data_IF_623286399451
#
_entry.id   IF_623286399451
#
_cell.length_a   1.000
_cell.length_b   1.000
_cell.length_c   1.000
_cell.angle_alpha   90.00
_cell.angle_beta   90.00
_cell.angle_gamma   90.00
#
_symmetry.space_group_name_H-M   'P 1'
#
loop_
_entity.id
_entity.type
_entity.pdbx_description
1 polymer ?
#
# COMPACT_ATOMS: atom_id res chain seq x y z
N UNK A 1 -32.82 5.88 -21.90
CA UNK A 1 -31.45 5.70 -21.07
C UNK A 1 -30.90 4.01 -22.22
N UNK A 2 -29.75 4.44 -21.54
CA UNK A 2 -29.07 2.97 -21.86
C UNK A 2 -27.90 3.08 -20.91
N UNK A 3 -27.20 1.64 -20.32
CA UNK A 3 -26.57 1.36 -19.98
C UNK A 3 -25.48 0.82 -20.40
N UNK A 4 -23.90 0.90 -19.44
CA UNK A 4 -22.52 0.44 -19.97
C UNK A 4 -22.09 -0.16 -18.52
N UNK A 5 -21.49 -0.66 -18.59
CA UNK A 5 -20.43 -1.10 -17.66
C UNK A 5 -18.96 -0.77 -18.46
N UNK A 6 -18.54 0.17 -17.16
CA UNK A 6 -17.52 0.86 -17.41
C UNK A 6 -16.18 0.77 -16.43
N UNK A 7 -14.98 1.25 -16.96
CA UNK A 7 -13.76 1.05 -16.11
C UNK A 7 -12.75 0.36 -15.60
N UNK A 8 -12.82 -0.09 -14.68
CA UNK A 8 -12.03 -0.71 -13.65
C UNK A 8 -12.57 -2.25 -14.06
N UNK A 9 -13.64 -2.63 -13.95
CA UNK A 9 -14.48 -3.95 -14.64
C UNK A 9 -14.27 -4.39 -16.05
N UNK A 10 -14.51 -3.38 -17.11
CA UNK A 10 -14.23 -3.46 -18.42
C UNK A 10 -12.31 -3.79 -18.49
N UNK A 11 -11.41 -3.17 -17.84
CA UNK A 11 -10.00 -3.34 -18.06
C UNK A 11 -9.71 -4.76 -17.47
N UNK A 12 -10.48 -4.78 -15.70
CA UNK A 12 -9.62 -6.74 -15.87
C UNK A 12 -10.06 -7.75 -16.20
N UNK A 13 -11.37 -7.29 -16.87
CA UNK A 13 -11.85 -8.35 -17.77
C UNK A 13 -10.92 -8.74 -19.15
N UNK A 14 -10.53 -7.26 -19.70
CA UNK A 14 -10.07 -7.60 -20.34
C UNK A 14 -8.61 -8.33 -20.47
N UNK A 15 -7.57 -7.72 -19.04
CA UNK A 15 -6.40 -8.38 -18.56
C UNK A 15 -6.63 -10.33 -18.40
N UNK A 16 -7.82 -10.61 -18.27
CA UNK A 16 -7.79 -11.89 -17.60
C UNK A 16 -7.99 -11.92 -15.81
N UNK A 17 -8.53 -10.83 -15.31
CA UNK A 17 -8.06 -10.62 -14.23
C UNK A 17 -9.58 -10.82 -13.01
N UNK A 18 -9.51 -10.97 -12.12
CA UNK A 18 -11.04 -11.02 -11.32
C UNK A 18 -11.57 -9.99 -11.71
N UNK A 19 -12.73 -9.88 -11.70
CA UNK A 19 -13.95 -8.62 -11.57
C UNK A 19 -14.91 -8.78 -10.45
N UNK A 20 -14.22 -8.01 -9.61
CA UNK A 20 -14.79 -7.59 -8.10
C UNK A 20 -16.19 -6.54 -8.31
N UNK A 21 -15.83 -5.71 -8.53
CA UNK A 21 -16.79 -4.51 -8.75
C UNK A 21 -17.14 -4.05 -9.92
N UNK A 22 -18.61 -4.00 -10.51
CA UNK A 22 -19.14 -3.41 -11.48
C UNK A 22 -19.26 -1.79 -11.25
N UNK A 23 -18.81 -0.91 -11.99
CA UNK A 23 -19.33 -0.07 -12.21
C UNK A 23 -20.38 0.33 -13.45
N UNK A 24 -21.38 1.00 -13.30
CA UNK A 24 -22.16 1.38 -14.82
C UNK A 24 -22.38 2.73 -14.68
N UNK A 25 -22.45 2.86 -16.12
CA UNK A 25 -22.95 4.59 -16.54
C UNK A 25 -23.82 4.44 -17.31
N UNK A 26 -24.78 5.34 -16.64
CA UNK A 26 -26.39 5.72 -17.28
C UNK A 26 -26.30 6.98 -17.99
N UNK A 27 -27.07 6.67 -19.46
CA UNK A 27 -26.94 7.57 -20.52
C UNK A 27 -27.85 7.93 -20.77
N UNK A 28 -28.32 9.22 -21.19
CA UNK A 28 -29.78 9.48 -21.43
C UNK A 28 -31.15 9.40 -20.22
N UNK A 29 -30.87 9.90 -19.26
CA UNK A 29 -31.89 9.87 -18.22
C UNK A 29 -31.56 10.94 -16.88
N UNK A 30 -32.30 11.02 -16.23
CA UNK A 30 -31.79 11.52 -14.97
C UNK A 30 -32.24 10.63 -13.58
N UNK A 31 -32.09 12.02 -12.60
CA UNK A 31 -31.89 11.44 -11.37
C UNK A 31 -33.82 11.01 -10.96
N UNK A 32 -34.50 11.73 -11.52
CA UNK A 32 -36.26 11.52 -10.52
C UNK A 32 -36.59 10.26 -11.36
N UNK A 33 -35.82 10.12 -12.77
CA UNK A 33 -35.97 8.75 -13.57
C UNK A 33 -35.32 7.77 -12.56
N UNK A 34 -34.15 7.56 -12.09
CA UNK A 34 -33.89 6.37 -11.75
C UNK A 34 -34.19 6.18 -10.34
N UNK A 35 -34.55 6.87 -9.57
CA UNK A 35 -35.51 7.10 -8.59
C UNK A 35 -36.67 6.93 -8.90
N UNK A 36 -37.40 6.61 -9.91
CA UNK A 36 -39.17 6.01 -10.01
C UNK A 36 -38.31 4.64 -10.59
N UNK A 37 -37.52 4.03 -11.02
CA UNK A 37 -37.21 2.90 -11.48
C UNK A 37 -36.68 1.97 -9.97
N UNK A 38 -36.90 2.65 -9.00
CA UNK A 38 -36.32 2.10 -7.74
C UNK A 38 -34.55 1.82 -7.32
N UNK A 39 -34.23 3.00 -7.99
CA UNK A 39 -32.58 3.21 -8.02
C UNK A 39 -32.73 4.18 -6.22
N UNK A 40 -31.37 3.60 -5.47
CA UNK A 40 -31.60 4.60 -4.49
C UNK A 40 -30.14 5.62 -4.44
N UNK A 41 -30.31 6.27 -4.31
CA UNK A 41 -29.37 7.94 -4.40
C UNK A 41 -28.20 7.12 -3.34
N UNK A 42 -26.81 7.55 -3.71
CA UNK A 42 -25.44 7.52 -2.77
C UNK A 42 -25.40 9.03 -3.09
N UNK A 43 -25.03 9.64 -0.98
CA UNK A 43 -24.47 11.12 -0.97
C UNK A 43 -25.30 12.33 -1.68
N UNK A 44 -24.95 13.46 -1.37
CA UNK A 44 -25.59 14.41 -1.41
C UNK A 44 -25.18 14.87 -2.66
N UNK A 45 -23.86 14.73 -2.74
CA UNK A 45 -23.66 15.84 -4.34
C UNK A 45 -23.29 15.17 -5.28
N UNK A 46 -23.68 13.48 -5.62
CA UNK A 46 -22.97 12.70 -6.63
C UNK A 46 -24.09 11.99 -7.14
N UNK A 47 -24.48 12.07 -8.44
CA UNK A 47 -25.61 10.99 -9.43
C UNK A 47 -24.93 9.86 -9.42
N UNK A 48 -24.82 9.09 -8.51
CA UNK A 48 -24.68 7.90 -8.15
C UNK A 48 -25.73 6.97 -7.69
N UNK A 49 -26.23 6.02 -7.79
CA UNK A 49 -27.50 5.01 -7.50
C UNK A 49 -26.98 3.71 -7.20
N UNK A 50 -27.65 3.20 -6.20
CA UNK A 50 -27.58 1.23 -6.10
C UNK A 50 -28.66 0.85 -6.24
N UNK A 51 -28.43 -0.20 -7.63
CA UNK A 51 -29.04 -1.31 -8.33
C UNK A 51 -30.10 -1.54 -7.01
N UNK A 52 -31.59 -1.60 -7.17
CA UNK A 52 -32.27 -2.24 -5.99
C UNK A 52 -32.18 -3.76 -5.34
N UNK A 53 -31.53 -4.52 -6.61
CA UNK A 53 -31.23 -5.94 -5.81
C UNK A 53 -30.06 -6.39 -5.83
N UNK A 54 -28.85 -6.06 -6.74
CA UNK A 54 -27.43 -6.44 -6.88
C UNK A 54 -26.50 -5.53 -6.04
N UNK A 55 -27.36 -4.17 -5.66
CA UNK A 55 -26.69 -2.99 -5.15
C UNK A 55 -25.11 -2.92 -5.76
N UNK A 56 -25.36 -2.95 -6.92
CA UNK A 56 -24.04 -2.50 -7.48
C UNK A 56 -24.31 -1.00 -8.10
N UNK A 57 -23.70 -0.12 -8.42
CA UNK A 57 -23.26 1.50 -8.38
C UNK A 57 -23.51 1.57 -9.75
N UNK A 58 -24.49 2.18 -9.98
CA UNK A 58 -25.08 3.17 -11.13
C UNK A 58 -24.46 4.40 -11.30
N UNK A 59 -24.00 5.12 -11.78
CA UNK A 59 -23.53 6.53 -11.89
C UNK A 59 -24.09 7.39 -13.44
N UNK A 60 -25.19 8.46 -13.20
CA UNK A 60 -25.30 9.42 -14.69
C UNK A 60 -23.89 9.71 -15.20
N UNK A 61 -24.18 9.85 -16.22
CA UNK A 61 -23.46 10.25 -17.66
C UNK A 61 -22.71 11.79 -16.85
N UNK A 62 -22.25 12.21 -16.95
CA UNK A 62 -21.62 13.42 -16.56
C UNK A 62 -20.30 14.12 -17.17
N UNK A 63 -20.34 15.44 -16.98
CA UNK A 63 -19.28 16.20 -17.19
C UNK A 63 -18.94 16.64 -15.37
N UNK A 64 -17.44 16.87 -15.64
CA UNK A 64 -17.10 18.00 -14.71
C UNK A 64 -16.31 18.86 -14.88
N UNK A 65 -16.00 20.31 -14.11
CA UNK A 65 -15.31 21.48 -14.75
C UNK A 65 -15.57 21.94 -13.00
N UNK A 66 -13.67 21.81 -13.39
CA UNK A 66 -13.04 22.52 -11.85
C UNK A 66 -13.68 24.32 -11.97
N UNK A 67 -14.19 24.85 -10.57
CA UNK A 67 -14.96 26.00 -9.95
C UNK A 67 -14.09 26.85 -9.03
N UNK A 68 -12.59 25.63 -8.60
CA UNK A 68 -12.47 26.10 -7.39
C UNK A 68 -10.86 25.09 -7.10
N UNK A 69 -10.16 25.47 -5.98
CA UNK A 69 -8.93 24.65 -5.60
C UNK A 69 -9.83 23.36 -4.66
N UNK A 70 -8.65 22.67 -5.08
CA UNK A 70 -8.98 21.07 -4.10
C UNK A 70 -10.40 20.32 -4.62
N UNK A 71 -10.91 19.56 -3.95
CA UNK A 71 -11.64 18.05 -4.24
C UNK A 71 -13.65 19.09 -3.92
N UNK A 72 -12.69 19.80 -3.18
CA UNK A 72 -14.36 20.81 -3.39
C UNK A 72 -14.82 21.52 -4.51
N UNK A 73 -13.87 22.18 -4.95
CA UNK A 73 -13.94 22.65 -6.37
C UNK A 73 -14.32 22.00 -7.34
N UNK A 74 -15.41 20.95 -7.54
CA UNK A 74 -15.85 20.32 -8.93
C UNK A 74 -17.44 20.64 -8.90
N UNK A 75 -17.80 21.18 -10.10
CA UNK A 75 -18.96 21.17 -9.88
C UNK A 75 -19.19 20.44 -11.46
N UNK A 76 -20.17 19.20 -10.84
CA UNK A 76 -20.68 18.15 -11.20
C UNK A 76 -22.35 18.44 -12.38
N UNK A 77 -21.89 18.05 -13.71
CA UNK A 77 -23.21 18.65 -14.83
C UNK A 77 -23.61 17.06 -14.91
N UNK A 78 -24.71 16.62 -14.30
CA UNK A 78 -25.48 15.72 -14.79
C UNK A 78 -26.44 16.03 -15.72
N UNK A 79 -26.63 16.15 -16.85
CA UNK A 79 -27.58 16.33 -18.03
C UNK A 79 -27.93 15.00 -19.07
N UNK A 80 -29.21 14.41 -19.22
CA UNK A 80 -29.39 13.41 -20.34
C UNK A 80 -29.03 13.59 -21.34
N UNK A 81 -28.24 14.77 -21.82
CA UNK A 81 -27.06 14.79 -23.48
C UNK A 81 -25.89 14.57 -22.85
N UNK A 82 -25.59 14.55 -21.84
CA UNK A 82 -24.12 13.93 -21.97
C UNK A 82 -23.94 12.56 -22.14
N UNK A 83 -23.07 12.82 -23.26
CA UNK A 83 -22.75 11.12 -24.33
C UNK A 83 -21.87 10.45 -22.91
N UNK A 84 -21.58 8.80 -23.56
CA UNK A 84 -20.85 7.99 -22.70
C UNK A 84 -19.30 8.26 -22.97
N UNK A 85 -18.82 8.91 -24.71
CA UNK A 85 -17.83 9.51 -24.55
C UNK A 85 -17.05 10.72 -24.03
N UNK A 86 -18.31 12.03 -23.45
CA UNK A 86 -17.77 12.85 -22.70
C UNK A 86 -17.28 12.30 -21.17
N UNK A 87 -18.20 11.37 -20.79
CA UNK A 87 -17.80 10.82 -18.75
C UNK A 87 -17.04 9.80 -19.47
N UNK A 88 -16.29 9.12 -20.64
CA UNK A 88 -15.03 8.79 -20.64
C UNK A 88 -13.79 9.41 -20.72
N UNK A 89 -14.09 10.70 -21.29
CA UNK A 89 -12.70 11.64 -21.87
C UNK A 89 -12.71 12.32 -20.14
N UNK A 90 -13.56 12.71 -19.39
CA UNK A 90 -13.09 13.30 -18.19
C UNK A 90 -12.40 12.05 -17.21
N UNK A 91 -12.05 10.69 -17.51
CA UNK A 91 -11.09 9.77 -16.51
C UNK A 91 -9.73 9.59 -17.27
N UNK A 92 -8.87 9.32 -15.76
CA UNK A 92 -7.89 9.77 -16.21
C UNK A 92 -6.80 8.90 -16.78
N UNK A 93 -7.26 7.39 -17.40
CA UNK A 93 -6.72 6.78 -18.23
C UNK A 93 -6.95 6.31 -18.61
N UNK A 94 -6.23 5.57 -20.16
CA UNK A 94 -7.42 5.15 -21.16
C UNK A 94 -7.89 4.13 -21.26
N UNK A 95 -6.81 3.06 -20.12
CA UNK A 95 -6.98 1.95 -20.01
C UNK A 95 -7.94 1.98 -18.84
N UNK A 96 -8.84 2.18 -18.21
CA UNK A 96 -9.90 3.09 -17.32
C UNK A 96 -11.25 3.81 -18.36
N UNK A 97 -10.60 3.70 -19.77
CA UNK A 97 -11.94 4.49 -19.71
C UNK A 97 -12.54 4.03 -21.39
N UNK A 98 -13.04 2.43 -20.78
CA UNK A 98 -13.48 1.80 -22.12
C UNK A 98 -14.97 1.32 -21.27
N UNK A 99 -15.86 0.68 -22.30
CA UNK A 99 -17.35 0.41 -21.68
C UNK A 99 -17.86 -0.41 -22.53
N UNK A 100 -18.92 -1.53 -21.98
CA UNK A 100 -19.62 -2.52 -22.67
C UNK A 100 -20.93 -2.17 -22.48
N UNK A 101 -21.35 -2.39 -23.50
CA UNK A 101 -23.28 -2.09 -23.49
C UNK A 101 -24.03 -3.24 -23.13
N UNK A 102 -24.78 -3.84 -23.39
CA UNK A 102 -25.69 -4.46 -22.46
C UNK A 102 -25.43 -5.81 -23.70
N UNK A 103 -25.04 -5.38 -24.92
CA UNK A 103 -24.47 -6.88 -25.87
C UNK A 103 -23.54 -7.63 -25.60
N UNK A 104 -22.28 -6.37 -25.12
CA UNK A 104 -21.23 -6.86 -24.70
C UNK A 104 -20.31 -6.37 -25.08
N UNK A 105 -20.84 -5.98 -26.22
CA UNK A 105 -19.94 -4.95 -27.37
C UNK A 105 -18.96 -4.03 -26.51
N UNK A 106 -17.41 -3.52 -27.23
CA UNK A 106 -16.60 -3.15 -26.29
C UNK A 106 -16.62 -1.41 -26.98
N UNK A 107 -16.82 -0.36 -26.48
CA UNK A 107 -16.65 0.85 -26.88
C UNK A 107 -15.70 1.27 -25.94
N UNK A 108 -14.57 2.00 -27.34
CA UNK A 108 -13.24 2.21 -26.59
C UNK A 108 -12.81 3.37 -27.79
N UNK A 109 -13.21 4.91 -27.06
CA UNK A 109 -13.10 5.87 -28.16
C UNK A 109 -11.29 6.44 -27.98
N UNK A 110 -10.98 6.01 -26.98
CA UNK A 110 -9.55 6.69 -26.38
C UNK A 110 -8.58 5.51 -26.28
N UNK A 111 -8.59 4.79 -27.19
CA UNK A 111 -7.55 3.07 -27.52
C UNK A 111 -7.38 2.70 -25.82
N UNK A 112 -8.19 2.33 -25.06
CA UNK A 112 -7.56 1.64 -24.08
C UNK A 112 -7.11 0.47 -24.39
N UNK A 113 -7.67 -0.37 -25.28
CA UNK A 113 -7.59 -2.00 -25.58
C UNK A 113 -5.92 -1.84 -26.09
N UNK A 114 -5.94 -0.87 -27.34
CA UNK A 114 -4.08 -0.95 -27.36
C UNK A 114 -3.26 -0.27 -26.37
N UNK A 115 -3.45 0.50 -25.03
CA UNK A 115 -2.64 1.08 -24.23
C UNK A 115 -2.82 -0.43 -23.37
N UNK A 116 -3.47 -1.51 -23.14
CA UNK A 116 -3.55 -2.35 -22.10
C UNK A 116 -2.04 -3.37 -22.93
N UNK A 117 -2.82 -3.70 -24.21
CA UNK A 117 -2.12 -4.61 -25.07
C UNK A 117 -0.40 -4.27 -25.02
N UNK A 118 -0.23 -2.69 -25.09
CA UNK A 118 1.00 -2.30 -25.30
C UNK A 118 1.61 -2.11 -23.73
N UNK A 119 0.54 -2.69 -22.53
CA UNK A 119 1.34 -2.62 -21.09
C UNK A 119 1.64 -1.02 -20.70
N UNK A 120 0.62 0.07 -21.37
CA UNK A 120 0.95 1.50 -21.57
C UNK A 120 0.09 2.24 -20.42
N UNK A 121 0.41 2.81 -19.55
CA UNK A 121 -0.78 4.29 -18.95
C UNK A 121 -0.47 5.09 -19.63
N UNK A 122 -1.47 5.70 -19.87
CA UNK A 122 -1.41 7.15 -20.23
C UNK A 122 -3.09 7.58 -20.52
N UNK A 123 -2.67 9.22 -19.99
CA UNK A 123 -4.05 10.32 -19.81
C UNK A 123 -4.85 10.25 -20.76
N UNK A 124 -6.18 10.26 -21.06
CA UNK A 124 -6.83 10.65 -22.25
C UNK A 124 -7.00 12.30 -22.61
N UNK A 125 -6.75 12.92 -21.60
CA UNK A 125 -7.06 14.62 -22.46
C UNK A 125 -6.76 15.40 -21.47
N UNK A 126 -5.87 16.90 -21.40
CA UNK A 126 -5.80 17.63 -20.31
C UNK A 126 -6.93 17.69 -19.20
N UNK A 127 -7.71 17.17 -19.06
CA UNK A 127 -8.56 17.15 -17.79
C UNK A 127 -7.90 16.60 -16.88
N UNK A 128 -6.84 15.45 -17.41
CA UNK A 128 -6.36 14.93 -16.25
C UNK A 128 -5.90 15.77 -15.26
N UNK A 129 -5.34 16.77 -15.63
CA UNK A 129 -4.71 18.01 -14.66
C UNK A 129 -5.96 18.27 -13.90
N UNK A 130 -7.02 18.01 -13.61
CA UNK A 130 -7.81 18.78 -12.46
C UNK A 130 -7.96 18.32 -11.61
N UNK A 131 -7.34 17.23 -11.51
CA UNK A 131 -7.27 16.10 -10.11
C UNK A 131 -5.90 15.60 -9.95
N UNK A 132 -4.92 16.73 -8.86
CA UNK A 132 -3.63 16.22 -9.38
C UNK A 132 -3.54 14.75 -8.52
N UNK A 133 -4.96 14.17 -7.83
CA UNK A 133 -4.52 12.94 -7.27
C UNK A 133 -4.40 12.03 -8.39
N UNK A 134 -4.61 12.21 -9.60
CA UNK A 134 -4.42 11.21 -10.67
C UNK A 134 -2.95 11.07 -10.84
N UNK A 135 -1.88 11.55 -10.25
CA UNK A 135 -0.74 11.45 -10.32
C UNK A 135 -0.18 10.51 -9.54
N UNK A 136 -0.68 10.13 -8.23
CA UNK A 136 -0.31 9.30 -7.10
C UNK A 136 -1.12 7.69 -7.83
N UNK A 137 -2.72 7.80 -8.68
CA UNK A 137 -3.36 6.79 -8.96
C UNK A 137 -2.23 5.76 -10.23
N UNK A 138 -2.11 7.51 -11.04
CA UNK A 138 -0.79 6.81 -12.43
C UNK A 138 0.29 5.97 -11.58
N UNK A 139 0.87 5.87 -10.38
CA UNK A 139 1.70 5.55 -9.72
C UNK A 139 1.71 3.95 -9.34
N UNK A 140 0.23 4.07 -8.78
CA UNK A 140 -0.02 2.78 -8.33
C UNK A 140 -0.94 1.92 -9.26
N UNK A 141 -1.26 2.55 -10.33
CA UNK A 141 -1.59 1.93 -11.58
C UNK A 141 -0.38 0.86 -12.02
N UNK A 142 0.89 1.91 -11.57
CA UNK A 142 2.06 1.52 -12.17
C UNK A 142 2.95 -0.19 -11.27
N UNK A 143 2.27 0.19 -10.40
CA UNK A 143 2.72 -0.89 -9.13
C UNK A 143 1.58 -2.36 -9.42
N UNK A 144 0.32 -2.28 -9.60
CA UNK A 144 -0.50 -2.99 -9.98
C UNK A 144 -0.42 -3.64 -10.77
N UNK A 145 -0.05 -3.04 -12.33
CA UNK A 145 0.15 -4.00 -13.29
C UNK A 145 1.16 -4.28 -14.06
N UNK A 146 2.28 -3.25 -13.44
CA UNK A 146 3.52 -3.20 -13.98
C UNK A 146 3.74 -3.07 -15.44
N UNK A 147 2.70 -1.55 -15.23
CA UNK A 147 2.50 -0.79 -16.92
C UNK A 147 4.05 0.17 -16.62
N UNK A 148 4.32 0.73 -18.34
CA UNK A 148 5.01 1.69 -18.28
C UNK A 148 3.69 3.18 -18.19
N UNK A 149 4.66 4.13 -18.20
CA UNK A 149 4.16 5.42 -18.05
C UNK A 149 4.85 6.07 -19.57
N UNK A 150 3.04 6.20 -20.44
CA UNK A 150 3.34 7.09 -21.69
C UNK A 150 4.54 8.41 -21.36
N UNK A 151 5.49 8.82 -21.84
CA UNK A 151 6.05 9.96 -21.89
C UNK A 151 5.37 10.97 -21.56
N UNK A 152 3.99 11.13 -22.81
CA UNK A 152 3.31 12.52 -22.39
C UNK A 152 2.36 12.47 -21.01
N UNK A 153 2.51 11.39 -20.63
CA UNK A 153 1.72 11.62 -19.64
C UNK A 153 2.66 11.38 -18.30
N UNK A 154 3.86 11.31 -18.57
CA UNK A 154 5.14 11.17 -17.47
C UNK A 154 5.10 12.85 -17.21
N UNK A 155 5.29 13.57 -19.02
CA UNK A 155 5.51 14.89 -18.74
C UNK A 155 4.40 16.01 -18.06
N UNK A 156 3.45 15.65 -18.23
CA UNK A 156 1.83 16.00 -17.77
C UNK A 156 2.23 16.09 -16.11
N UNK A 157 2.63 14.90 -15.81
CA UNK A 157 2.92 14.75 -13.83
C UNK A 157 3.97 15.55 -13.49
N UNK A 158 5.16 15.76 -14.15
CA UNK A 158 6.21 16.43 -14.21
C UNK A 158 5.68 17.71 -13.80
N UNK A 159 4.81 18.59 -15.04
CA UNK A 159 4.21 20.16 -14.76
C UNK A 159 3.51 20.39 -13.74
N UNK A 160 2.46 18.88 -13.17
CA UNK A 160 1.68 19.20 -12.10
C UNK A 160 2.25 19.59 -11.00
N UNK A 161 3.12 18.38 -10.64
CA UNK A 161 4.45 18.55 -9.83
C UNK A 161 4.99 19.74 -9.50
N UNK A 162 5.58 19.94 -10.33
CA UNK A 162 6.23 21.28 -10.36
C UNK A 162 5.65 22.53 -9.91
N UNK A 163 4.32 22.54 -10.20
CA UNK A 163 3.10 23.81 -9.97
C UNK A 163 2.69 23.82 -8.66
N UNK A 164 3.56 22.57 -8.01
CA UNK A 164 2.66 22.48 -6.28
C UNK A 164 0.90 21.84 -6.58
N UNK A 165 0.67 21.39 -7.31
CA UNK A 165 -0.62 20.75 -6.95
C UNK A 165 -1.22 19.85 -6.07
N UNK A 166 0.03 18.80 -5.88
CA UNK A 166 -0.28 18.11 -4.57
C UNK A 166 -0.48 18.15 -3.31
N UNK A 167 0.30 19.78 -3.01
CA UNK A 167 -0.36 20.42 -1.89
C UNK A 167 -1.40 20.68 -1.77
N UNK A 168 -1.99 20.17 -2.36
CA UNK A 168 -3.83 20.86 -1.85
C UNK A 168 -4.71 19.58 -1.75
N UNK A 169 -3.96 18.36 -1.77
CA UNK A 169 -4.51 17.19 -1.68
C UNK A 169 -4.32 16.75 0.05
N UNK A 170 -5.49 16.16 0.38
CA UNK A 170 -5.67 15.88 1.95
C UNK A 170 -4.54 15.18 1.96
N UNK A 171 -4.34 14.16 3.00
CA UNK A 171 -3.55 13.24 3.77
C UNK A 171 -3.85 12.13 3.45
N UNK A 172 -5.30 11.89 3.58
CA UNK A 172 -5.66 10.91 3.85
C UNK A 172 -5.81 10.41 2.35
N UNK A 173 -6.53 11.33 1.13
CA UNK A 173 -6.39 11.11 -0.52
C UNK A 173 -5.06 10.38 -0.71
N UNK A 174 -3.80 11.35 -0.25
CA UNK A 174 -2.47 10.76 -0.34
C UNK A 174 -2.17 9.21 0.08
N UNK A 175 -2.05 9.10 1.35
CA UNK A 175 -2.25 7.66 2.00
C UNK A 175 -3.21 6.52 1.68
N UNK A 176 -4.10 6.70 1.02
CA UNK A 176 -5.46 5.43 -0.03
C UNK A 176 -4.16 5.42 -0.84
N UNK A 177 -4.14 6.11 -1.70
CA UNK A 177 -3.13 5.97 -3.00
C UNK A 177 -1.60 5.09 -2.68
N UNK A 178 -0.89 5.75 -2.07
CA UNK A 178 0.21 5.30 -1.42
C UNK A 178 0.28 4.04 -1.08
N UNK A 179 -1.01 3.51 -0.16
CA UNK A 179 -1.25 2.28 0.96
C UNK A 179 -1.60 0.92 -0.23
N UNK A 180 -2.29 1.52 -0.70
CA UNK A 180 -2.98 -0.05 -2.38
C UNK A 180 -1.87 0.37 -3.11
N UNK A 181 -0.87 1.21 -3.53
CA UNK A 181 0.38 1.11 -3.89
C UNK A 181 1.65 0.25 -3.32
N UNK A 182 1.50 0.26 -1.59
CA UNK A 182 2.24 -0.84 -1.08
C UNK A 182 2.24 -1.67 -1.15
N UNK A 183 1.01 -2.16 -1.15
CA UNK A 183 0.60 -3.78 -1.43
C UNK A 183 0.09 -4.58 -2.40
N UNK A 184 0.07 -3.59 -3.68
CA UNK A 184 0.51 -4.27 -5.44
C UNK A 184 1.49 -4.88 -5.12
N UNK A 185 1.21 -5.52 -6.72
CA UNK A 185 1.93 -6.40 -6.94
C UNK A 185 3.98 -6.07 -7.37
N UNK A 186 3.83 -4.88 -7.46
CA UNK A 186 5.53 -4.48 -7.59
C UNK A 186 5.29 -2.99 -7.28
N UNK A 187 5.41 -2.61 -5.92
CA UNK A 187 5.60 -1.49 -5.23
C UNK A 187 6.69 -0.21 -5.85
N UNK A 188 7.81 -1.01 -5.99
CA UNK A 188 9.07 -0.59 -6.53
C UNK A 188 8.54 0.40 -7.41
N UNK A 189 7.53 0.23 -8.76
CA UNK A 189 7.00 0.27 -9.77
C UNK A 189 6.48 1.98 -8.88
N UNK A 190 5.98 1.98 -8.71
CA UNK A 190 5.56 3.28 -7.96
C UNK A 190 5.90 4.09 -7.33
N UNK A 191 7.02 3.34 -6.33
CA UNK A 191 8.44 4.70 -5.89
C UNK A 191 9.26 5.05 -7.65
N UNK A 192 9.22 4.56 -8.56
CA UNK A 192 10.15 4.70 -9.76
C UNK A 192 9.30 5.92 -10.02
N UNK A 193 8.04 5.83 -10.26
CA UNK A 193 6.85 6.40 -11.19
C UNK A 193 7.00 8.05 -10.30
N UNK A 194 6.90 7.82 -9.18
CA UNK A 194 6.39 9.35 -8.36
C UNK A 194 7.96 9.86 -7.93
N UNK A 195 9.18 9.19 -8.48
CA UNK A 195 10.59 9.63 -7.74
C UNK A 195 10.64 10.82 -9.24
N UNK A 196 10.68 9.98 -10.56
CA UNK A 196 10.42 10.43 -12.06
C UNK A 196 10.33 11.83 -11.89
N UNK A 197 8.60 11.68 -11.66
CA UNK A 197 8.28 12.78 -12.03
C UNK A 197 8.17 13.70 -10.94
N UNK A 198 9.23 13.56 -9.72
CA UNK A 198 9.28 14.56 -8.50
C UNK A 198 8.09 14.41 -7.34
N UNK A 199 6.90 13.23 -7.53
CA UNK A 199 6.15 13.55 -6.26
C UNK A 199 6.48 12.74 -4.96
N UNK A 200 7.36 11.81 -5.22
CA UNK A 200 7.92 11.61 -3.99
C UNK A 200 8.49 12.28 -2.80
N UNK A 201 9.46 13.22 -3.73
CA UNK A 201 9.92 14.53 -2.71
C UNK A 201 8.64 15.14 -2.22
N UNK A 202 7.76 15.47 -2.76
CA UNK A 202 6.87 16.47 -2.12
C UNK A 202 5.76 15.25 -1.21
N UNK A 203 5.31 14.15 -1.39
CA UNK A 203 4.51 13.79 -0.40
C UNK A 203 5.21 12.63 0.55
N UNK A 204 6.40 12.49 0.49
CA UNK A 204 7.63 11.57 1.28
C UNK A 204 9.05 11.78 1.32
N UNK A 205 8.99 13.00 1.59
CA UNK A 205 11.00 13.74 1.69
C UNK A 205 11.96 12.77 2.05
N UNK A 206 11.10 11.92 3.27
CA UNK A 206 12.25 10.96 3.58
C UNK A 206 12.23 10.05 2.82
N UNK A 207 11.46 9.49 2.16
CA UNK A 207 11.25 7.95 1.42
C UNK A 207 12.71 8.82 0.19
N UNK A 208 12.55 9.69 -0.36
CA UNK A 208 12.92 10.43 -1.28
C UNK A 208 14.52 10.56 -1.46
N UNK A 209 14.47 11.17 0.54
CA UNK A 209 15.91 10.79 0.38
C UNK A 209 17.12 9.88 0.77
N UNK A 210 16.02 8.69 0.76
CA UNK A 210 16.85 7.47 0.73
C UNK A 210 17.40 6.93 -0.43
N UNK A 211 16.69 7.25 -1.44
CA UNK A 211 17.79 7.04 -2.98
C UNK A 211 18.80 8.29 -2.69
N UNK A 212 19.95 7.63 -3.17
CA UNK A 212 21.43 8.47 -3.91
C UNK A 212 21.68 8.32 -2.37
N UNK A 213 21.53 8.08 -1.36
CA UNK A 213 22.04 7.60 0.00
C UNK A 213 23.10 6.40 -0.47
N UNK A 214 24.19 6.39 -0.13
CA UNK A 214 25.50 5.65 -0.17
C UNK A 214 25.12 4.52 0.90
N UNK A 215 24.77 3.51 0.96
CA UNK A 215 24.90 2.52 2.00
C UNK A 215 26.40 2.21 2.45
N UNK A 216 26.66 1.60 3.84
CA UNK A 216 27.84 1.65 4.21
C UNK A 216 28.79 0.87 3.13
N UNK A 217 29.44 1.15 2.64
CA UNK A 217 30.59 0.54 1.62
C UNK A 217 30.53 -0.12 0.05
N UNK A 218 30.57 -1.20 -0.38
CA UNK A 218 29.64 -1.41 -1.44
C UNK A 218 27.86 -1.92 -1.39
N UNK A 219 27.85 -1.38 -0.97
CA UNK A 219 26.18 -1.65 -0.50
C UNK A 219 25.11 -0.79 -1.53
N UNK A 220 24.33 -1.29 -1.93
CA UNK A 220 23.11 -0.49 -3.01
C UNK A 220 22.51 0.47 -2.35
N UNK A 221 22.21 1.68 -2.70
CA UNK A 221 21.58 3.14 -2.91
C UNK A 221 20.05 2.07 -2.00
N UNK A 222 20.04 2.70 -1.13
CA UNK A 222 19.16 2.51 0.35
C UNK A 222 17.55 2.57 -0.28
N UNK A 223 17.27 3.52 -1.21
CA UNK A 223 16.35 3.35 -1.86
C UNK A 223 15.70 1.97 -2.66
N UNK A 224 17.03 1.97 -3.98
CA UNK A 224 16.89 1.02 -4.53
C UNK A 224 17.01 -0.16 -3.46
N UNK A 225 17.28 -0.75 -2.53
CA UNK A 225 17.26 -1.59 -1.68
C UNK A 225 15.84 -1.24 -1.18
N UNK A 226 15.29 -0.59 -0.78
CA UNK A 226 13.76 -0.32 -0.25
C UNK A 226 12.53 -1.18 -1.01
N UNK A 227 12.82 -0.31 -2.40
CA UNK A 227 12.00 -1.01 -3.68
C UNK A 227 12.02 -1.93 -4.05
N UNK A 228 13.22 -3.07 -3.70
CA UNK A 228 13.11 -4.54 -4.27
C UNK A 228 12.93 -5.06 -2.69
N UNK A 229 12.75 -4.49 -2.07
CA UNK A 229 12.73 -5.64 -0.62
C UNK A 229 11.39 -5.50 -0.41
N UNK A 230 10.25 -4.04 -0.97
CA UNK A 230 8.70 -4.05 -1.45
C UNK A 230 8.31 -5.12 -2.13
N UNK A 231 8.98 -5.08 -3.03
CA UNK A 231 8.47 -6.43 -3.75
C UNK A 231 9.37 -7.48 -3.61
N UNK A 232 9.66 -8.20 -2.78
CA UNK A 232 9.70 -9.41 -2.31
C UNK A 232 8.67 -10.00 -0.94
N UNK A 233 8.35 -8.11 -0.24
CA UNK A 233 7.30 -8.33 0.71
C UNK A 233 5.92 -8.72 0.00
N UNK A 234 5.57 -8.44 -1.24
CA UNK A 234 4.47 -8.71 -2.18
C UNK A 234 4.58 -9.72 -2.99
N UNK A 235 5.67 -10.14 -2.97
CA UNK A 235 6.01 -11.89 -3.49
C UNK A 235 5.65 -13.12 -2.69
N UNK A 236 5.32 -12.96 -0.78
CA UNK A 236 5.33 -13.92 -0.24
C UNK A 236 3.84 -14.66 -0.67
N UNK A 237 3.72 -15.73 -0.02
CA UNK A 237 2.87 -16.58 -0.76
C UNK A 237 1.66 -16.14 0.06
N UNK A 238 1.28 -15.23 1.48
CA UNK A 238 0.82 -14.75 1.94
C UNK A 238 0.13 -13.34 1.27
N UNK A 239 -1.37 -12.65 1.42
CA UNK A 239 -1.06 -11.22 1.36
C UNK A 239 -0.38 -10.74 1.78
N UNK A 240 0.00 -9.73 0.91
CA UNK A 240 1.12 -8.41 2.17
C UNK A 240 0.04 -8.04 2.99
N UNK A 241 0.46 -7.71 4.26
CA UNK A 241 -0.44 -7.06 4.94
C UNK A 241 0.65 -5.60 4.99
N UNK A 242 -0.49 -4.44 5.01
CA UNK A 242 0.37 -3.38 4.87
C UNK A 242 0.86 -2.52 5.79
N UNK A 243 0.52 -3.65 6.88
CA UNK A 243 1.43 -3.16 8.30
C UNK A 243 2.73 -3.47 7.94
N UNK A 244 2.76 -4.54 7.54
CA UNK A 244 4.92 -4.84 7.34
C UNK A 244 4.96 -4.77 5.79
N UNK A 245 4.47 -3.93 4.93
CA UNK A 245 4.96 -3.24 3.94
C UNK A 245 5.21 -2.18 4.48
N UNK A 246 4.63 -1.13 5.13
CA UNK A 246 5.10 -0.01 5.43
C UNK A 246 6.28 -0.14 6.62
N UNK A 247 6.52 -1.42 7.21
CA UNK A 247 8.04 -1.74 8.17
C UNK A 247 8.87 -1.89 7.39
N UNK A 248 8.71 -2.41 5.78
CA UNK A 248 9.82 -2.36 5.03
C UNK A 248 9.94 -0.98 4.26
N UNK A 249 9.39 -0.44 4.19
CA UNK A 249 9.29 0.94 3.89
C UNK A 249 10.48 1.83 4.60
N UNK A 250 10.59 2.19 5.74
CA UNK A 250 10.67 2.29 6.92
C UNK A 250 12.00 2.44 7.85
N UNK A 251 11.99 0.82 7.36
CA UNK A 251 12.85 0.45 8.21
C UNK A 251 14.61 1.00 8.33
N UNK A 252 14.48 1.91 7.64
CA UNK A 252 16.37 2.36 7.50
C UNK A 252 16.15 4.01 7.70
N UNK A 253 14.89 4.94 8.53
CA UNK A 253 14.69 6.00 8.57
C UNK A 253 15.16 6.07 9.84
N UNK A 254 15.22 7.09 10.20
CA UNK A 254 14.98 7.54 12.22
C UNK A 254 13.48 7.47 12.45
N UNK A 255 13.45 7.05 14.12
CA UNK A 255 12.57 7.22 14.45
C UNK A 255 11.78 8.86 14.33
N UNK A 256 12.31 9.82 14.12
CA UNK A 256 11.73 10.91 14.22
C UNK A 256 10.94 11.15 12.61
N UNK A 257 12.12 11.14 11.56
CA UNK A 257 11.35 10.67 10.03
C UNK A 257 10.18 10.02 10.23
N UNK A 258 10.43 8.50 10.35
CA UNK A 258 9.35 7.79 10.35
C UNK A 258 7.52 8.52 10.69
N UNK A 259 7.88 9.00 12.44
CA UNK A 259 7.10 9.75 12.79
C UNK A 259 6.31 10.80 12.38
N UNK A 260 7.06 11.56 11.65
CA UNK A 260 7.03 12.53 11.03
C UNK A 260 6.27 12.00 9.42
N UNK A 261 6.97 11.46 8.82
CA UNK A 261 5.94 10.83 7.75
C UNK A 261 4.77 10.46 7.77
N UNK A 262 4.77 9.54 9.06
CA UNK A 262 3.45 8.59 9.72
C UNK A 262 2.27 9.91 9.91
N UNK A 263 2.91 10.80 10.72
CA UNK A 263 1.73 12.03 11.27
C UNK A 263 1.67 12.70 9.64
N UNK A 264 2.10 13.20 9.07
CA UNK A 264 1.98 13.77 7.48
C UNK A 264 0.95 13.19 6.80
N UNK A 265 1.45 11.48 6.60
CA UNK A 265 0.12 11.02 5.72
C UNK A 265 -1.03 10.44 6.34
N UNK A 266 -0.97 10.64 7.84
CA UNK A 266 -2.18 10.08 8.43
C UNK A 266 -2.24 8.35 8.81
N UNK A 267 -1.15 8.12 9.04
CA UNK A 267 -0.80 6.37 8.85
C UNK A 267 -2.01 5.55 9.85
N UNK A 268 -2.59 4.72 9.86
CA UNK A 268 -2.98 3.81 10.43
C UNK A 268 -2.24 3.50 12.06
N UNK A 269 -2.86 3.36 13.07
CA UNK A 269 -2.28 3.15 14.60
C UNK A 269 -1.58 1.51 13.82
N UNK A 270 -1.69 0.70 13.30
CA UNK A 270 -1.40 -0.34 13.30
C UNK A 270 -0.07 -0.51 12.20
N UNK A 271 0.26 0.13 10.76
CA UNK A 271 1.02 0.67 10.25
C UNK A 271 2.91 2.08 11.26
N UNK A 272 1.91 2.40 12.07
CA UNK A 272 3.13 2.93 13.08
C UNK A 272 3.53 2.32 14.21
N UNK A 273 2.81 1.55 14.75
CA UNK A 273 3.41 0.23 15.68
C UNK A 273 4.71 -1.03 15.15
N UNK A 274 3.70 -1.34 13.73
CA UNK A 274 5.23 -1.80 12.72
C UNK A 274 6.50 -1.21 12.16
N UNK A 275 5.70 0.81 12.41
CA UNK A 275 7.27 0.87 11.88
C UNK A 275 8.34 1.69 13.32
N UNK A 276 7.66 1.92 14.28
CA UNK A 276 8.64 1.12 15.45
C UNK A 276 9.23 0.25 15.88
N UNK A 277 8.41 -0.95 15.62
CA UNK A 277 9.02 -2.20 15.82
C UNK A 277 10.19 -2.43 14.57
N UNK A 278 9.89 -1.98 13.53
CA UNK A 278 10.93 -2.51 11.97
C UNK A 278 12.35 -1.30 12.41
N UNK A 279 12.06 -0.27 12.82
CA UNK A 279 13.58 0.13 13.22
C UNK A 279 13.96 -0.06 13.97
N UNK A 280 13.25 -0.44 15.04
CA UNK A 280 14.21 -0.35 16.56
C UNK A 280 14.75 -2.31 16.80
N UNK A 281 13.50 -3.46 16.05
CA UNK A 281 13.99 -4.43 15.90
C UNK A 281 14.41 -5.36 14.55
N UNK A 282 14.18 -4.73 14.10
CA UNK A 282 15.16 -5.10 12.95
C UNK A 282 16.26 -5.31 12.92
N UNK A 283 17.56 -4.21 12.93
CA UNK A 283 18.50 -3.90 13.17
C UNK A 283 19.48 -5.44 13.93
N UNK A 284 18.16 -5.71 15.18
CA UNK A 284 18.87 -6.95 16.47
C UNK A 284 18.97 -8.38 15.70
N UNK A 285 17.81 -8.56 14.72
CA UNK A 285 17.60 -9.44 13.61
C UNK A 285 18.94 -9.75 12.96
N UNK A 286 19.46 -8.92 12.64
CA UNK A 286 20.73 -9.07 12.12
C UNK A 286 22.12 -9.89 12.21
N UNK A 287 21.68 -9.40 14.03
CA UNK A 287 23.08 -10.30 15.10
C UNK A 287 22.31 -11.56 15.54
N UNK A 288 21.19 -12.00 15.27
CA UNK A 288 20.11 -13.11 15.92
C UNK A 288 21.23 -14.05 16.03
N UNK A 289 22.47 -14.46 15.17
CA UNK A 289 22.87 -15.79 15.50
C UNK A 289 23.72 -16.01 16.91
N UNK A 290 23.87 -14.24 17.33
CA UNK A 290 25.03 -14.17 18.39
C UNK A 290 24.24 -14.03 19.68
N UNK A 291 23.05 -13.12 19.72
CA UNK A 291 22.39 -12.64 20.87
C UNK A 291 22.16 -13.50 21.83
N UNK A 292 22.53 -12.74 22.94
CA UNK A 292 22.06 -13.01 24.19
C UNK A 292 20.74 -13.19 25.27
N UNK A 293 20.50 -13.83 26.16
CA UNK A 293 19.59 -14.19 26.58
C UNK A 293 18.49 -13.24 26.85
N UNK A 294 19.57 -11.61 27.41
CA UNK A 294 19.05 -10.60 27.59
C UNK A 294 18.35 -9.75 26.51
N UNK A 295 19.31 -9.81 25.38
CA UNK A 295 18.97 -9.40 24.26
C UNK A 295 17.20 -9.83 23.64
N UNK A 296 17.11 -11.20 23.33
CA UNK A 296 16.22 -11.83 23.77
C UNK A 296 15.12 -11.48 23.96
N UNK A 297 14.92 -11.77 25.63
CA UNK A 297 14.15 -11.18 26.22
C UNK A 297 13.78 -9.76 25.72
N UNK A 298 14.71 -8.34 25.75
CA UNK A 298 13.87 -7.27 25.49
C UNK A 298 13.37 -6.99 24.14
N UNK A 299 13.82 -7.65 23.40
CA UNK A 299 13.49 -7.85 22.06
C UNK A 299 11.88 -8.46 21.97
N UNK A 300 11.54 -9.80 22.55
CA UNK A 300 9.94 -10.64 22.54
C UNK A 300 9.51 -9.77 23.32
N UNK A 301 9.88 -9.23 24.77
CA UNK A 301 8.82 -7.94 25.70
C UNK A 301 8.85 -7.29 25.20
N UNK A 302 9.71 -6.31 24.35
CA UNK A 302 9.04 -5.01 23.63
C UNK A 302 8.39 -5.29 22.67
N UNK A 303 8.31 -6.37 21.93
CA UNK A 303 7.15 -6.52 20.80
C UNK A 303 5.88 -6.74 21.69
N UNK A 304 5.85 -7.29 23.01
CA UNK A 304 4.92 -7.99 23.57
C UNK A 304 4.75 -9.18 22.70
N UNK A 305 5.70 -9.88 22.55
CA UNK A 305 5.14 -11.11 21.44
C UNK A 305 4.94 -12.56 22.07
N UNK A 306 4.83 -12.39 23.71
CA UNK A 306 4.29 -13.65 24.23
C UNK A 306 2.56 -13.17 24.54
N UNK A 307 2.22 -12.10 24.05
CA UNK A 307 0.78 -12.02 24.25
C UNK A 307 -0.06 -11.79 22.69
N UNK A 308 0.82 -11.27 21.46
CA UNK A 308 0.93 -10.46 20.48
C UNK A 308 1.95 -11.22 19.48
N UNK A 309 1.99 -13.01 18.90
CA UNK A 309 2.85 -13.62 18.49
C UNK A 309 3.31 -12.53 16.94
N UNK A 310 1.52 -12.06 16.44
CA UNK A 310 2.20 -12.16 15.02
C UNK A 310 2.75 -10.69 14.81
N UNK A 311 3.11 -9.98 15.91
CA UNK A 311 4.17 -9.01 15.83
C UNK A 311 5.63 -9.24 15.71
N UNK A 312 5.82 -10.39 16.09
CA UNK A 312 7.25 -11.12 15.91
C UNK A 312 7.25 -11.41 14.28
N UNK A 313 5.76 -12.13 14.22
CA UNK A 313 5.95 -12.72 12.65
C UNK A 313 6.30 -11.27 11.58
N UNK A 314 5.52 -10.32 12.18
CA UNK A 314 5.38 -9.28 11.07
C UNK A 314 7.27 -8.68 10.69
N UNK A 315 7.40 -8.82 12.06
CA UNK A 315 8.79 -8.12 12.38
C UNK A 315 9.84 -9.03 11.40
N UNK A 316 9.95 -10.53 11.39
CA UNK A 316 10.56 -11.47 10.63
C UNK A 316 10.13 -11.23 9.31
N UNK A 317 8.99 -11.18 8.79
CA UNK A 317 8.84 -11.27 7.33
C UNK A 317 9.47 -9.69 6.81
N UNK A 318 9.31 -8.38 7.73
CA UNK A 318 10.11 -7.33 7.45
C UNK A 318 11.76 -7.69 7.20
N UNK A 319 12.13 -8.45 7.98
CA UNK A 319 13.73 -8.55 8.28
C UNK A 319 14.11 -9.61 6.67
N UNK A 320 13.23 -10.54 6.96
CA UNK A 320 13.55 -11.93 5.63
C UNK A 320 13.42 -10.60 3.91
N UNK A 321 12.39 -9.14 4.00
CA UNK A 321 12.13 -8.62 2.64
C UNK A 321 13.62 -8.08 2.34
N UNK A 322 13.91 -7.54 3.62
CA UNK A 322 15.34 -6.69 3.22
C UNK A 322 16.49 -7.61 2.76
N UNK A 323 16.58 -8.85 3.36
CA UNK A 323 17.76 -10.19 2.80
C UNK A 323 17.84 -10.39 1.13
N UNK A 324 19.27 -10.45 0.86
CA UNK A 324 19.09 -10.95 -0.70
C UNK A 324 18.62 -11.97 -1.58
N UNK A 325 18.01 -12.07 -2.12
CA UNK A 325 17.46 -13.52 -2.73
C UNK A 325 18.36 -14.67 -3.09
N UNK A 326 19.64 -14.76 -2.41
CA UNK A 326 20.97 -15.18 -2.29
C UNK A 326 20.82 -16.79 -1.60
N UNK A 327 21.07 -17.67 -1.93
CA UNK A 327 20.97 -18.83 -1.48
C UNK A 327 21.40 -18.84 0.50
N UNK A 328 22.37 -18.27 0.95
CA UNK A 328 23.32 -17.96 1.74
C UNK A 328 21.96 -17.01 3.01
N UNK A 329 21.75 -15.69 2.25
CA UNK A 329 20.76 -15.49 2.49
C UNK A 329 19.30 -15.38 2.72
N UNK A 330 19.19 -16.60 2.36
CA UNK A 330 18.15 -17.83 2.27
C UNK A 330 17.96 -18.58 3.65
N UNK A 331 18.97 -19.19 3.63
CA UNK A 331 19.19 -20.02 4.72
C UNK A 331 19.45 -18.83 5.82
N UNK A 332 19.99 -18.13 6.33
CA UNK A 332 20.13 -17.19 7.09
C UNK A 332 18.71 -16.30 8.03
N UNK A 333 17.75 -16.50 6.97
CA UNK A 333 16.47 -15.88 7.04
C UNK A 333 16.22 -17.05 8.21
N UNK A 334 15.97 -18.58 7.57
CA UNK A 334 15.04 -19.67 8.13
C UNK A 334 16.52 -19.97 9.39
N UNK A 335 17.55 -19.64 9.46
CA UNK A 335 17.91 -20.23 10.61
C UNK A 335 17.30 -18.72 11.84
N UNK A 336 17.13 -17.37 11.29
CA UNK A 336 17.09 -16.23 11.86
C UNK A 336 15.27 -16.66 13.16
N UNK A 337 14.45 -16.98 11.72
CA UNK A 337 13.01 -17.52 12.28
C UNK A 337 13.27 -18.21 13.16
N UNK A 338 13.52 -19.59 12.44
CA UNK A 338 13.58 -20.54 13.73
C UNK A 338 14.24 -20.37 15.10
N UNK A 339 15.33 -19.64 15.53
CA UNK A 339 15.87 -19.22 16.49
C UNK A 339 15.08 -18.32 17.21
N UNK A 340 13.70 -17.38 16.96
CA UNK A 340 13.43 -16.20 17.13
C UNK A 340 11.81 -17.33 17.39
N UNK A 341 11.27 -17.95 16.71
CA UNK A 341 10.27 -19.11 17.34
C UNK A 341 10.56 -19.82 18.43
N UNK A 342 11.72 -20.82 18.32
CA UNK A 342 12.48 -21.42 19.32
C UNK A 342 12.33 -20.26 21.20
N UNK A 343 13.75 -19.02 20.92
CA UNK A 343 13.26 -18.27 22.25
C UNK A 343 11.72 -18.22 22.44
N UNK A 344 10.66 -17.76 21.54
CA UNK A 344 9.15 -17.37 22.16
C UNK A 344 8.58 -18.65 23.17
N UNK A 345 8.79 -19.86 22.44
CA UNK A 345 8.46 -21.20 22.52
C UNK A 345 9.04 -21.38 24.13
N UNK A 346 10.44 -21.48 24.15
CA UNK A 346 11.22 -21.35 25.96
C UNK A 346 10.28 -20.61 26.77
N UNK A 347 9.90 -19.20 26.48
CA UNK A 347 9.40 -18.48 27.44
C UNK A 347 7.93 -18.87 27.20
N UNK A 348 6.49 -18.97 26.63
CA UNK A 348 5.64 -19.75 26.84
C UNK A 348 5.39 -20.69 27.63
N UNK A 349 6.32 -21.72 27.47
CA UNK A 349 6.18 -23.04 28.41
C UNK A 349 6.99 -22.48 30.02
N UNK A 350 7.10 -21.09 30.30
CA UNK A 350 7.49 -21.26 31.74
C UNK A 350 6.16 -21.68 32.37
N UNK A 351 6.55 -22.11 33.78
CA UNK A 351 5.03 -22.37 34.69
C UNK A 351 5.39 -21.59 35.89
N UNK A 352 4.34 -20.55 35.38
CA UNK A 352 4.33 -19.57 36.61
C UNK A 352 3.56 -19.67 38.22
N UNK A 353 2.80 -20.55 38.12
CA UNK A 353 2.32 -21.30 39.43
C UNK A 353 3.43 -21.04 40.58
N UNK A 354 4.69 -20.99 40.63
CA UNK A 354 5.56 -21.39 41.18
C UNK A 354 5.78 -19.80 42.11
N UNK A 355 5.35 -18.89 41.79
CA UNK A 355 5.24 -17.58 42.14
C UNK A 355 4.54 -17.47 43.71
N UNK A 356 5.06 -17.93 43.84
CA UNK A 356 4.17 -17.26 45.77
C UNK A 356 5.03 -15.68 46.00
N UNK A 357 4.11 -15.03 46.35
CA UNK A 357 4.13 -13.60 45.94
C UNK A 357 3.82 -12.59 47.39
N UNK A 358 4.66 -12.04 47.84
CA UNK A 358 4.60 -11.16 49.04
C UNK A 358 4.49 -9.26 48.77
N UNK A 359 5.10 -9.31 47.36
CA UNK A 359 4.82 -7.95 46.55
C UNK A 359 4.95 -8.05 44.93
N UNK A 360 4.05 -7.22 44.35
CA UNK A 360 3.92 -6.83 42.97
C UNK A 360 5.74 -6.91 42.60
N UNK A 361 6.80 -5.91 43.41
CA UNK A 361 7.93 -6.04 42.76
C UNK A 361 8.79 -6.85 42.72
N UNK A 362 8.60 -7.93 43.71
CA UNK A 362 9.18 -9.17 44.18
C UNK A 362 8.83 -10.11 42.75
N UNK A 363 7.77 -10.13 42.43
CA UNK A 363 6.89 -10.30 41.12
C UNK A 363 7.03 -10.35 40.28
N UNK A 364 7.68 -9.09 39.53
CA UNK A 364 8.12 -8.88 38.64
C UNK A 364 9.71 -9.41 38.07
N UNK A 365 10.43 -9.34 39.04
CA UNK A 365 11.51 -9.72 39.51
C UNK A 365 11.95 -11.22 38.96
N UNK A 366 11.01 -11.81 39.52
CA UNK A 366 10.69 -13.14 39.42
C UNK A 366 10.50 -13.49 38.32
N UNK A 367 9.43 -13.26 37.94
CA UNK A 367 8.92 -13.44 36.36
C UNK A 367 10.54 -12.82 35.05
N UNK A 368 11.42 -12.23 35.36
CA UNK A 368 12.29 -11.76 34.55
C UNK A 368 13.18 -12.58 34.49
N UNK A 369 13.88 -13.36 36.26
CA UNK A 369 15.13 -14.09 36.24
C UNK A 369 14.16 -15.46 36.13
N UNK A 370 12.98 -16.06 35.75
CA UNK A 370 12.49 -17.22 35.34
C UNK A 370 12.68 -17.47 33.63
N UNK A 371 12.25 -16.14 33.05
CA UNK A 371 12.59 -15.96 31.53
C UNK A 371 14.02 -16.06 31.07
N UNK A 372 14.55 -15.57 31.93
CA UNK A 372 15.94 -15.16 31.82
C UNK A 372 16.85 -16.62 31.56
N UNK A 373 16.44 -17.34 32.55
CA UNK A 373 16.40 -18.88 32.77
C UNK A 373 16.42 -19.67 31.86
N UNK A 374 15.00 -19.63 31.28
CA UNK A 374 14.78 -20.06 30.02
C UNK A 374 15.20 -20.40 28.66
N UNK A 375 15.40 -18.73 28.35
CA UNK A 375 15.92 -18.47 27.50
C UNK A 375 17.57 -19.10 27.62
N UNK A 376 18.26 -18.67 28.79
CA UNK A 376 19.91 -19.47 28.54
C UNK A 376 19.89 -20.63 28.68
N UNK A 377 19.13 -21.17 28.72
CA UNK A 377 18.81 -23.12 29.01
C UNK A 377 18.57 -23.18 27.49
N UNK A 378 17.64 -23.07 26.91
CA UNK A 378 17.39 -23.15 25.40
C UNK A 378 18.75 -22.74 24.84
N UNK A 379 19.38 -21.07 24.88
CA UNK A 379 20.85 -20.95 24.24
C UNK A 379 21.71 -22.40 24.12
N UNK A 380 21.85 -22.73 25.51
CA UNK A 380 22.58 -24.20 25.92
C UNK A 380 22.45 -25.31 24.82
N UNK A 381 21.07 -25.45 24.67
CA UNK A 381 20.42 -26.50 23.82
C UNK A 381 20.90 -26.41 22.07
N UNK A 382 21.26 -24.99 21.79
CA UNK A 382 21.97 -24.48 20.22
C UNK A 382 23.19 -25.45 19.78
N UNK A 383 23.50 -26.00 18.61
CA UNK A 383 24.68 -26.36 18.11
C UNK A 383 25.94 -25.22 18.00
N UNK A 384 26.70 -25.34 18.18
CA UNK A 384 27.76 -24.58 18.60
C UNK A 384 27.96 -24.17 17.22
N UNK A 385 28.11 -23.15 16.90
CA UNK A 385 28.41 -22.92 15.38
C UNK A 385 29.69 -22.90 14.91
N UNK A 386 29.93 -23.60 13.77
CA UNK A 386 30.89 -24.45 13.01
C UNK A 386 31.81 -22.69 12.31
#
# INVERSE_FOLDING_TARGET
MKVYRVGGSVRDELLGLPVTDRDYVVVGTTPETMIGLGFQPVGRDFPVFLHPQTHEEYALARTERKQGRGHQGFVFHADPGVTLEDDLLRRDLSVNAMARDEAGVLIDPYGGRRDLALRTLRHISPAFGEDPLRVLRVARFAARFGFAVAEETEALMRELVARGELRDLTPERIWQELAQGLVARWPSRMLAVLRRCGALRQVAPELDALFGAAGAGAQPDLGVAMALALDRGTAAPAAPALAVQFGITVRHLTSTQAEALAARLRVSAECRDSAVNAIRYAPVLDGAGSLSAEEWLALLTGLDALRRPERLDALLAIHAAWLSPSQEDGARVDTVRARAIAALQALSGIDYSVLESDSAIDVAQRVRQLRLGALRHWLQTLPAET
#
